data_IF_614425552539
#
_entry.id   IF_614425552539
#
_cell.length_a   1.000
_cell.length_b   1.000
_cell.length_c   1.000
_cell.angle_alpha   90.00
_cell.angle_beta   90.00
_cell.angle_gamma   90.00
#
_symmetry.space_group_name_H-M   'P 1'
#
loop_
_entity.id
_entity.type
_entity.pdbx_description
1 polymer ?
#
# COMPACT_ATOMS: atom_id res chain seq x y z
N UNK A 1 21.47 0.43 1.82
CA UNK A 1 20.42 0.96 2.22
C UNK A 1 19.07 0.77 2.07
N UNK A 2 18.42 -0.08 3.06
CA UNK A 2 16.93 -0.68 2.82
C UNK A 2 15.75 0.52 2.49
N UNK A 3 15.94 0.63 0.95
CA UNK A 3 14.71 2.11 0.59
C UNK A 3 13.60 1.31 0.77
N UNK A 4 12.74 1.31 1.64
CA UNK A 4 11.62 1.00 1.63
C UNK A 4 10.52 1.85 0.58
N UNK A 5 10.14 1.54 0.00
CA UNK A 5 9.01 2.61 -1.02
C UNK A 5 7.62 2.81 0.04
N UNK A 6 7.88 4.26 -0.11
CA UNK A 6 6.97 4.53 1.08
C UNK A 6 5.71 5.44 0.35
N UNK A 7 5.00 4.12 -0.86
CA UNK A 7 4.14 4.71 -1.86
C UNK A 7 3.14 3.69 -1.91
N UNK A 8 1.58 3.76 -1.96
CA UNK A 8 0.77 2.98 -2.80
C UNK A 8 1.05 1.97 -4.13
N UNK A 9 1.28 1.12 -4.27
CA UNK A 9 1.69 0.15 -5.33
C UNK A 9 0.73 0.21 -6.60
N UNK A 10 -0.62 0.41 -6.32
CA UNK A 10 -1.72 0.74 -7.34
C UNK A 10 -2.11 2.09 -7.27
N UNK A 11 -1.90 3.37 -6.86
CA UNK A 11 -1.85 4.89 -6.83
C UNK A 11 -0.55 6.01 -7.39
N UNK A 12 0.36 5.43 -6.22
CA UNK A 12 1.81 5.88 -6.46
C UNK A 12 1.36 6.81 -5.64
N UNK A 13 0.35 6.96 -3.98
CA UNK A 13 -0.34 8.09 -3.32
C UNK A 13 1.19 7.62 -2.18
N UNK A 14 1.85 9.14 -2.16
CA UNK A 14 2.44 8.85 -0.44
C UNK A 14 1.86 8.26 0.62
N UNK A 15 2.62 7.41 1.35
CA UNK A 15 2.15 6.69 2.11
C UNK A 15 3.50 6.47 3.38
N UNK A 16 3.71 7.95 4.23
CA UNK A 16 4.75 7.89 4.96
C UNK A 16 4.85 6.68 5.87
N UNK A 17 6.16 6.37 6.66
CA UNK A 17 6.40 5.20 7.17
C UNK A 17 5.29 5.42 8.58
N UNK A 18 4.77 4.72 9.31
CA UNK A 18 3.87 5.13 10.18
C UNK A 18 2.24 5.56 9.82
N UNK A 19 1.86 5.72 8.71
CA UNK A 19 0.82 6.10 8.51
C UNK A 19 0.31 4.96 9.06
N UNK A 20 -1.37 5.38 9.16
CA UNK A 20 -2.55 4.49 9.44
C UNK A 20 -3.15 3.74 8.24
N UNK A 21 -3.17 4.69 7.51
CA UNK A 21 -3.37 4.02 6.13
C UNK A 21 -2.81 3.40 5.11
N UNK A 22 -1.81 2.90 5.57
CA UNK A 22 -0.42 2.24 4.74
C UNK A 22 -0.92 0.27 5.36
N UNK A 23 -1.48 -0.44 4.53
CA UNK A 23 -1.67 -1.65 4.39
C UNK A 23 -0.89 -2.16 3.92
N UNK A 24 -0.32 -3.62 4.31
CA UNK A 24 0.85 -4.25 3.72
C UNK A 24 -0.06 -5.99 3.22
N UNK A 25 0.63 -6.41 2.47
CA UNK A 25 -0.01 -7.60 2.21
C UNK A 25 0.92 -8.48 2.56
N UNK A 26 0.70 -10.20 2.51
CA UNK A 26 1.56 -11.12 2.34
C UNK A 26 3.28 -11.33 1.66
N UNK A 27 2.39 -10.65 1.00
CA UNK A 27 3.69 -10.53 -0.47
C UNK A 27 4.88 -9.01 -0.42
N UNK A 28 4.41 -8.74 0.82
CA UNK A 28 5.18 -7.12 1.16
C UNK A 28 4.46 -6.08 0.12
N UNK A 29 3.44 -6.07 -0.84
CA UNK A 29 2.84 -5.05 -1.80
C UNK A 29 2.51 -3.89 -0.13
N UNK A 30 2.67 -2.55 -0.44
CA UNK A 30 2.21 -1.86 0.29
C UNK A 30 1.06 -1.19 -0.37
N UNK A 31 -0.08 -0.61 -0.01
CA UNK A 31 -1.05 0.52 -0.68
C UNK A 31 -1.90 0.76 0.36
N UNK A 32 -2.78 1.86 -0.38
CA UNK A 32 -3.28 2.85 0.69
C UNK A 32 -4.38 2.39 1.09
N UNK A 33 -5.30 2.85 2.30
CA UNK A 33 -6.66 2.26 2.61
C UNK A 33 -7.60 2.42 1.67
N UNK A 34 -8.16 3.48 1.09
CA UNK A 34 -8.80 3.95 -0.31
C UNK A 34 -8.35 2.83 -1.39
N UNK A 35 -7.39 2.52 -2.12
CA UNK A 35 -7.10 1.38 -2.92
C UNK A 35 -7.46 -0.04 -2.50
N UNK A 36 -7.35 -0.09 -1.13
CA UNK A 36 -7.81 -1.59 -0.48
C UNK A 36 -9.13 -1.74 -0.31
N UNK A 37 -9.89 -0.19 -0.23
CA UNK A 37 -11.31 -0.30 -0.19
C UNK A 37 -11.88 0.14 -1.58
N UNK A 38 -11.66 0.55 -2.47
CA UNK A 38 -12.16 1.11 -3.86
C UNK A 38 -11.88 0.29 -4.65
N UNK A 39 -10.43 -0.10 -5.31
CA UNK A 39 -9.97 -0.49 -6.28
C UNK A 39 -9.62 -2.10 -6.25
N UNK A 40 -9.12 -2.40 -4.99
CA UNK A 40 -8.56 -4.03 -4.76
C UNK A 40 -9.54 -4.65 -3.82
N UNK A 41 -10.57 -3.60 -3.17
CA UNK A 41 -11.88 -4.87 -2.35
C UNK A 41 -11.27 -5.82 -1.27
N UNK A 42 -9.87 -5.38 -0.76
CA UNK A 42 -9.61 -6.26 0.32
C UNK A 42 -8.51 -7.44 -0.56
N UNK A 43 -8.48 -7.62 -1.61
CA UNK A 43 -7.41 -8.30 -2.22
C UNK A 43 -6.24 -8.25 -3.37
N UNK A 44 -5.13 -8.59 -2.82
CA UNK A 44 -3.72 -8.43 -3.65
C UNK A 44 -4.16 -8.64 -4.87
N UNK A 45 -4.01 -7.88 -5.73
CA UNK A 45 -3.51 -8.09 -7.82
C UNK A 45 -2.79 -8.79 -7.81
N UNK A 46 -1.45 -8.84 -7.19
CA UNK A 46 -0.38 -9.60 -7.41
C UNK A 46 -0.34 -10.90 -6.66
#
# INVERSE_FOLDING_TARGET
MLEIRPNCECCDADLPPGSPDAMICTFECTFCRTCVDVRLHGVCPN
#
